data_IF_851320048037
#
_entry.id   IF_851320048037
#
_cell.length_a   1.000
_cell.length_b   1.000
_cell.length_c   1.000
_cell.angle_alpha   90.00
_cell.angle_beta   90.00
_cell.angle_gamma   90.00
#
_symmetry.space_group_name_H-M   'P 1'
#
loop_
_entity.id
_entity.type
_entity.pdbx_description
1 polymer ?
#
# COMPACT_ATOMS: atom_id res chain seq x y z
N UNK A 1 23.32 45.64 -55.02
CA UNK A 1 22.81 43.97 -54.32
C UNK A 1 24.48 43.58 -53.20
N UNK A 2 24.47 43.85 -52.01
CA UNK A 2 25.67 43.38 -51.62
C UNK A 2 26.01 42.66 -50.24
N UNK A 3 26.26 41.61 -50.39
CA UNK A 3 26.26 40.15 -49.42
C UNK A 3 27.03 41.35 -47.94
N UNK A 4 26.51 41.04 -46.60
CA UNK A 4 27.09 40.89 -45.54
C UNK A 4 26.62 40.14 -44.97
N UNK A 5 28.49 39.47 -44.35
CA UNK A 5 28.68 38.55 -43.58
C UNK A 5 28.10 38.07 -42.00
N UNK A 6 27.76 37.70 -42.16
CA UNK A 6 27.77 37.11 -40.01
C UNK A 6 28.84 37.07 -39.40
N UNK A 7 29.01 37.90 -37.93
CA UNK A 7 29.67 37.70 -37.11
C UNK A 7 29.09 37.17 -36.22
N UNK A 8 29.95 35.74 -35.83
CA UNK A 8 29.91 34.82 -34.72
C UNK A 8 30.92 35.35 -33.36
N UNK A 9 29.86 35.54 -32.53
CA UNK A 9 30.21 35.84 -31.40
C UNK A 9 31.44 34.62 -30.42
N UNK A 10 32.32 34.69 -29.58
CA UNK A 10 32.58 33.71 -28.98
C UNK A 10 32.04 33.56 -27.38
N UNK A 11 31.72 32.25 -27.41
CA UNK A 11 31.55 32.21 -26.07
C UNK A 11 32.23 31.58 -25.18
N UNK A 12 32.67 32.53 -23.85
CA UNK A 12 33.76 32.18 -23.01
C UNK A 12 32.95 31.09 -22.30
N UNK A 13 33.91 29.76 -21.87
CA UNK A 13 33.36 28.75 -20.96
C UNK A 13 33.78 29.63 -19.32
N UNK A 14 33.08 29.07 -18.39
CA UNK A 14 32.74 29.83 -16.82
C UNK A 14 33.38 28.54 -16.80
N UNK A 15 34.75 28.76 -15.99
CA UNK A 15 35.23 27.41 -14.98
C UNK A 15 34.37 27.47 -13.53
N UNK A 16 34.18 26.20 -13.39
CA UNK A 16 33.75 25.87 -11.93
C UNK A 16 34.39 26.13 -10.81
N UNK A 17 34.11 26.84 -9.93
CA UNK A 17 34.70 27.14 -8.27
C UNK A 17 35.26 25.46 -8.04
N UNK A 18 36.18 25.62 -7.24
CA UNK A 18 36.82 24.61 -6.47
C UNK A 18 35.99 24.45 -5.55
N UNK A 19 35.89 22.84 -4.83
CA UNK A 19 34.71 22.57 -3.61
C UNK A 19 36.28 23.20 -2.49
N UNK A 20 35.59 23.47 -1.46
CA UNK A 20 36.01 23.54 -0.17
C UNK A 20 36.02 22.49 0.50
N UNK A 21 37.17 21.40 1.21
CA UNK A 21 36.93 20.82 2.23
C UNK A 21 36.99 21.25 3.49
N UNK A 22 35.71 20.58 4.21
CA UNK A 22 35.64 21.38 5.36
C UNK A 22 36.12 20.15 6.41
N UNK A 23 37.25 20.71 7.35
CA UNK A 23 37.54 20.16 8.46
C UNK A 23 37.03 19.38 9.68
N UNK A 24 36.17 18.44 9.25
CA UNK A 24 34.92 18.32 10.46
C UNK A 24 35.06 16.54 10.18
N UNK A 25 36.04 15.86 9.10
CA UNK A 25 35.70 14.33 9.53
C UNK A 25 36.93 13.55 9.00
N UNK A 26 37.77 13.37 10.44
CA UNK A 26 38.99 13.02 10.37
C UNK A 26 38.64 11.40 10.33
N UNK A 27 38.97 10.22 9.55
CA UNK A 27 38.53 8.67 9.87
C UNK A 27 40.02 8.19 10.82
N UNK A 28 39.29 7.87 12.04
CA UNK A 28 39.68 6.48 12.38
C UNK A 28 39.54 5.37 12.45
N UNK A 29 40.04 4.29 11.57
CA UNK A 29 41.37 3.97 12.46
C UNK A 29 40.99 2.31 12.70
N UNK A 30 41.00 1.44 12.19
CA UNK A 30 41.25 -0.08 11.85
C UNK A 30 41.25 -0.65 13.61
N UNK A 31 40.48 -1.21 13.87
CA UNK A 31 40.70 -2.19 15.17
C UNK A 31 40.52 -3.73 15.62
N UNK A 32 41.05 -4.32 14.73
CA UNK A 32 40.39 -5.67 15.28
C UNK A 32 40.45 -6.26 16.79
N UNK A 33 39.26 -6.68 17.59
CA UNK A 33 39.04 -7.64 18.82
C UNK A 33 37.91 -8.87 18.14
N UNK A 34 38.45 -9.91 18.19
CA UNK A 34 38.37 -10.94 18.99
C UNK A 34 36.83 -11.36 19.33
N UNK A 35 36.67 -12.70 18.81
CA UNK A 35 35.39 -13.39 19.20
C UNK A 35 35.99 -13.96 20.40
N UNK A 36 35.04 -13.91 21.52
CA UNK A 36 35.32 -14.45 22.88
C UNK A 36 33.63 -14.86 23.12
N UNK A 37 33.50 -15.78 23.83
CA UNK A 37 32.20 -15.85 25.11
C UNK A 37 31.13 -16.08 24.39
N UNK A 38 30.42 -17.42 24.37
CA UNK A 38 29.44 -18.36 24.19
C UNK A 38 28.92 -18.01 25.44
N UNK A 39 27.38 -17.78 25.71
CA UNK A 39 26.69 -17.99 26.71
C UNK A 39 25.40 -18.74 26.80
N UNK A 40 25.72 -19.90 27.66
CA UNK A 40 24.26 -20.93 27.40
C UNK A 40 23.01 -20.83 28.10
N UNK A 41 22.09 -20.85 27.16
CA UNK A 41 20.71 -20.87 27.87
C UNK A 41 20.58 -22.10 28.74
N UNK A 42 20.02 -22.58 30.03
CA UNK A 42 19.55 -23.30 30.46
C UNK A 42 17.73 -23.24 30.28
N UNK A 43 17.57 -24.41 29.72
CA UNK A 43 15.65 -24.96 29.72
C UNK A 43 15.33 -24.86 31.04
N UNK A 44 14.42 -24.22 31.62
CA UNK A 44 13.65 -25.21 32.40
C UNK A 44 11.87 -24.89 32.27
N UNK A 45 11.45 -26.43 32.09
CA UNK A 45 10.31 -26.90 31.80
C UNK A 45 9.89 -27.23 32.94
N UNK A 46 8.94 -26.75 33.96
CA UNK A 46 7.86 -27.33 34.89
C UNK A 46 6.40 -27.77 34.62
N UNK A 47 6.63 -28.87 34.72
CA UNK A 47 4.73 -29.13 34.40
C UNK A 47 4.16 -29.05 35.97
N UNK A 48 2.91 -28.68 35.89
CA UNK A 48 1.83 -28.61 36.96
C UNK A 48 0.61 -29.28 36.39
N UNK A 49 -0.24 -30.48 37.02
CA UNK A 49 -1.03 -31.02 36.37
C UNK A 49 -2.34 -31.02 37.42
N UNK A 50 -3.49 -31.53 37.51
CA UNK A 50 -4.31 -31.88 38.06
C UNK A 50 -5.28 -30.34 39.00
N UNK A 51 -6.80 -30.41 38.94
CA UNK A 51 -7.74 -31.10 38.65
C UNK A 51 -9.11 -30.37 38.37
N UNK A 52 -9.60 -30.99 37.13
CA UNK A 52 -11.12 -31.57 37.54
C UNK A 52 -12.19 -30.47 38.17
N UNK A 53 -13.41 -30.12 37.35
CA UNK A 53 -14.91 -30.67 37.43
C UNK A 53 -15.50 -29.83 36.81
N UNK A 54 -16.82 -31.34 36.72
CA UNK A 54 -18.08 -31.23 35.50
C UNK A 54 -19.38 -30.41 35.75
N UNK A 55 -19.50 -29.70 35.07
CA UNK A 55 -21.27 -30.12 34.87
C UNK A 55 -21.88 -29.54 33.58
N UNK A 56 -22.86 -30.51 33.56
CA UNK A 56 -23.67 -30.48 32.16
C UNK A 56 -24.18 -29.60 32.59
N UNK A 57 -25.47 -28.70 31.09
CA UNK A 57 -26.74 -28.98 31.43
C UNK A 57 -27.20 -28.55 29.77
N UNK A 58 -28.71 -28.95 29.44
CA UNK A 58 -29.12 -29.31 28.10
C UNK A 58 -30.05 -28.83 27.48
N UNK A 59 -30.25 -28.73 26.41
CA UNK A 59 -31.32 -28.19 25.33
C UNK A 59 -31.83 -27.18 25.10
N UNK A 60 -32.28 -26.00 24.03
CA UNK A 60 -33.04 -25.97 22.78
C UNK A 60 -32.75 -25.56 21.68
N UNK A 61 -32.73 -25.72 20.88
CA UNK A 61 -33.02 -25.02 19.05
C UNK A 61 -34.28 -24.58 19.18
N UNK A 62 -34.39 -24.02 17.81
CA UNK A 62 -34.78 -23.72 16.88
C UNK A 62 -34.15 -22.46 15.60
N UNK A 63 -33.47 -23.03 14.72
CA UNK A 63 -33.09 -22.15 13.63
C UNK A 63 -34.13 -21.43 12.87
N UNK A 64 -33.57 -20.20 12.48
CA UNK A 64 -33.79 -19.44 11.04
C UNK A 64 -32.67 -18.36 10.87
N UNK A 65 -32.11 -18.35 9.42
CA UNK A 65 -31.76 -17.20 8.72
C UNK A 65 -30.21 -17.46 8.90
N UNK A 66 -29.60 -18.20 7.67
CA UNK A 66 -27.98 -17.52 7.36
C UNK A 66 -28.12 -15.97 6.41
N UNK A 67 -27.18 -15.61 7.29
CA UNK A 67 -26.35 -14.50 6.30
C UNK A 67 -25.01 -14.64 5.96
N UNK A 68 -24.66 -14.84 5.05
CA UNK A 68 -23.27 -14.92 4.25
C UNK A 68 -22.55 -13.75 4.72
N UNK A 69 -21.58 -13.94 5.78
CA UNK A 69 -21.27 -12.87 5.78
C UNK A 69 -19.47 -13.60 5.52
N UNK A 70 -19.88 -13.41 4.21
CA UNK A 70 -18.15 -13.83 3.96
C UNK A 70 -17.35 -12.46 4.06
N UNK A 71 -16.93 -13.21 5.41
CA UNK A 71 -15.15 -12.18 6.18
C UNK A 71 -13.87 -13.07 5.21
N UNK A 72 -13.67 -12.66 3.83
CA UNK A 72 -12.36 -12.54 3.25
C UNK A 72 -11.29 -11.33 3.64
N UNK A 73 -11.14 -11.17 4.93
CA UNK A 73 -10.56 -10.08 5.34
C UNK A 73 -8.85 -10.71 5.17
N UNK A 74 -8.28 -10.60 4.20
CA UNK A 74 -6.79 -10.98 3.74
C UNK A 74 -6.03 -9.72 5.07
N UNK A 75 -5.29 -10.56 6.10
CA UNK A 75 -4.72 -9.87 7.01
C UNK A 75 -3.72 -9.28 6.05
N UNK A 76 -3.41 -7.96 6.25
CA UNK A 76 -2.74 -6.47 6.15
C UNK A 76 -1.95 -6.48 7.19
N UNK A 77 -1.01 -7.45 7.59
CA UNK A 77 -0.16 -7.09 7.91
C UNK A 77 1.17 -6.46 7.54
N UNK A 78 0.89 -5.63 7.24
CA UNK A 78 2.51 -4.70 6.68
C UNK A 78 2.98 -4.37 7.55
N UNK A 79 4.46 -5.20 7.16
CA UNK A 79 5.67 -5.19 7.96
C UNK A 79 6.39 -3.98 7.54
N UNK A 80 6.64 -2.77 9.16
CA UNK A 80 7.27 -2.04 8.35
C UNK A 80 8.65 -1.99 8.53
N UNK A 81 8.94 -1.97 6.97
CA UNK A 81 10.69 -2.13 6.80
C UNK A 81 10.92 -1.46 5.54
N UNK A 82 10.69 -0.13 5.66
CA UNK A 82 10.80 1.67 4.66
C UNK A 82 12.19 1.80 4.09
N UNK A 83 13.31 0.78 4.79
CA UNK A 83 14.88 1.26 4.70
C UNK A 83 14.87 0.59 3.04
N UNK A 84 14.42 -0.47 2.24
CA UNK A 84 14.91 -1.02 1.17
C UNK A 84 14.92 -0.82 -0.36
N UNK A 85 13.90 0.63 -0.20
CA UNK A 85 13.72 1.52 -1.67
C UNK A 85 14.43 2.14 -2.47
N UNK A 86 15.86 2.06 -2.12
CA UNK A 86 16.43 2.81 -2.69
C UNK A 86 17.76 2.01 -3.80
N UNK A 87 17.32 0.35 -3.14
CA UNK A 87 17.86 -0.55 -4.51
C UNK A 87 17.27 -1.21 -4.98
N UNK A 88 16.24 -1.13 -5.12
CA UNK A 88 15.08 -1.33 -6.11
C UNK A 88 14.62 -0.71 -7.13
N UNK A 89 14.88 1.03 -6.84
CA UNK A 89 15.15 1.79 -8.16
C UNK A 89 15.89 1.66 -8.62
N UNK A 90 16.95 1.29 -8.88
CA UNK A 90 17.93 0.73 -9.93
C UNK A 90 17.60 -0.73 -10.85
N UNK A 91 16.91 -1.82 -10.04
CA UNK A 91 16.21 -2.69 -10.52
C UNK A 91 14.90 -2.67 -11.64
N UNK A 92 14.61 -1.19 -11.80
CA UNK A 92 13.39 -0.98 -12.48
C UNK A 92 14.23 -0.31 -13.90
N UNK A 93 15.18 0.30 -14.07
CA UNK A 93 16.18 0.41 -15.26
C UNK A 93 16.86 -0.35 -16.32
N UNK A 94 16.61 -1.63 -15.78
CA UNK A 94 17.41 -2.82 -16.67
C UNK A 94 16.46 -3.60 -17.17
N UNK A 95 15.07 -3.50 -17.10
CA UNK A 95 14.08 -4.40 -17.91
C UNK A 95 13.41 -2.97 -19.39
N UNK A 96 13.77 -1.98 -19.32
CA UNK A 96 13.39 -1.18 -20.53
C UNK A 96 14.73 -1.10 -20.91
N UNK A 97 15.57 -1.66 -20.81
CA UNK A 97 16.96 -1.76 -21.94
C UNK A 97 17.35 -3.08 -22.49
N UNK A 98 16.65 -3.70 -22.13
CA UNK A 98 16.91 -5.65 -22.69
C UNK A 98 16.16 -5.54 -24.05
N UNK A 99 15.10 -5.21 -23.84
CA UNK A 99 13.92 -5.25 -24.87
C UNK A 99 14.04 -4.67 -26.43
N UNK A 100 14.93 -3.26 -26.22
CA UNK A 100 14.75 -2.56 -27.62
C UNK A 100 16.37 -3.22 -28.79
N UNK A 101 17.44 -4.07 -27.83
CA UNK A 101 18.55 -4.55 -28.24
C UNK A 101 18.29 -5.47 -29.19
N UNK A 102 17.46 -6.54 -28.49
CA UNK A 102 17.08 -7.86 -29.51
C UNK A 102 16.58 -7.92 -30.91
N UNK A 103 15.83 -6.29 -30.91
CA UNK A 103 15.32 -6.23 -32.16
C UNK A 103 15.95 -6.21 -33.24
N UNK A 104 17.10 -5.03 -33.11
CA UNK A 104 18.27 -4.76 -34.21
C UNK A 104 19.38 -5.83 -34.78
N UNK A 105 19.29 -6.31 -33.98
CA UNK A 105 20.45 -7.90 -34.43
C UNK A 105 20.10 -9.26 -35.65
N UNK A 106 19.04 -9.14 -35.93
CA UNK A 106 18.71 -10.18 -36.97
C UNK A 106 18.43 -9.49 -38.23
N UNK A 107 19.59 -9.11 -38.95
CA UNK A 107 19.87 -8.74 -40.17
C UNK A 107 21.11 -9.02 -41.01
N UNK A 108 21.89 -10.21 -40.74
CA UNK A 108 23.01 -10.74 -41.61
C UNK A 108 22.80 -11.91 -42.06
N UNK A 109 23.39 -12.21 -43.36
CA UNK A 109 22.64 -13.61 -44.33
C UNK A 109 24.17 -14.73 -43.83
N UNK A 110 23.33 -16.00 -43.64
CA UNK A 110 24.30 -16.96 -44.04
C UNK A 110 23.84 -18.37 -45.32
N UNK A 111 24.44 -18.68 -46.38
CA UNK A 111 23.97 -19.35 -47.07
C UNK A 111 23.68 -21.08 -46.33
N UNK A 112 23.52 -22.00 -47.47
CA UNK A 112 23.04 -23.10 -47.38
C UNK A 112 23.84 -24.37 -47.55
N UNK A 113 23.85 -25.84 -47.26
CA UNK A 113 24.28 -26.52 -47.03
C UNK A 113 23.60 -28.03 -46.67
N UNK A 114 23.94 -29.52 -47.91
CA UNK A 114 22.48 -30.19 -47.98
C UNK A 114 23.05 -31.80 -47.29
N UNK A 115 22.53 -32.87 -47.85
CA UNK A 115 22.47 -33.71 -47.63
C UNK A 115 21.97 -34.80 -46.58
N UNK A 116 21.33 -35.86 -46.87
CA UNK A 116 20.96 -36.71 -45.77
C UNK A 116 19.42 -38.19 -45.68
N UNK A 117 19.46 -38.59 -45.98
CA UNK A 117 17.96 -39.33 -46.29
C UNK A 117 18.06 -40.23 -44.59
N UNK A 118 16.67 -41.04 -44.18
CA UNK A 118 16.01 -42.16 -44.20
C UNK A 118 14.83 -42.33 -43.17
N UNK A 119 13.33 -42.23 -44.15
CA UNK A 119 12.50 -43.08 -43.75
C UNK A 119 11.38 -42.98 -42.58
N UNK A 120 10.23 -43.42 -42.63
CA UNK A 120 8.91 -43.22 -42.02
C UNK A 120 8.12 -44.37 -41.03
N UNK A 121 7.29 -43.01 -40.03
CA UNK A 121 6.38 -43.69 -39.45
C UNK A 121 5.16 -43.16 -39.77
N UNK A 122 3.73 -43.73 -40.41
CA UNK A 122 2.84 -43.23 -40.53
C UNK A 122 1.69 -43.08 -39.14
N UNK A 123 1.01 -41.89 -38.89
CA UNK A 123 -0.41 -41.98 -38.33
C UNK A 123 -1.34 -40.69 -39.36
N UNK A 124 -2.60 -40.62 -39.27
CA UNK A 124 -3.44 -40.71 -40.10
C UNK A 124 -3.99 -38.93 -39.56
N UNK A 125 -4.37 -38.06 -40.59
CA UNK A 125 -4.40 -36.56 -40.30
C UNK A 125 -5.76 -36.07 -39.16
N UNK A 126 -5.81 -34.89 -38.60
CA UNK A 126 -6.53 -33.82 -38.18
C UNK A 126 -6.22 -32.74 -39.30
N UNK A 127 -6.95 -31.69 -39.60
CA UNK A 127 -6.82 -31.00 -40.63
C UNK A 127 -7.44 -29.39 -40.08
N UNK A 128 -7.01 -28.24 -39.97
CA UNK A 128 -7.14 -27.02 -40.19
C UNK A 128 -6.92 -27.01 -38.39
N UNK A 129 -6.22 -25.56 -38.40
CA UNK A 129 -6.03 -24.33 -39.50
C UNK A 129 -4.51 -23.66 -38.68
N UNK A 130 -3.81 -23.30 -39.89
CA UNK A 130 -2.75 -22.33 -39.75
C UNK A 130 -1.68 -22.04 -38.45
N UNK A 131 -0.63 -22.32 -37.68
CA UNK A 131 -0.20 -22.31 -37.56
C UNK A 131 1.81 -21.94 -38.28
N UNK A 132 2.01 -20.81 -38.78
CA UNK A 132 3.45 -20.40 -39.20
C UNK A 132 4.09 -20.64 -38.42
N UNK A 133 4.73 -22.14 -38.43
CA UNK A 133 5.66 -22.01 -37.64
C UNK A 133 7.21 -21.40 -37.89
N UNK A 134 7.67 -20.35 -36.77
CA UNK A 134 8.71 -19.77 -37.45
C UNK A 134 9.40 -20.77 -36.73
N UNK A 135 10.95 -21.12 -37.20
CA UNK A 135 11.68 -22.52 -36.66
C UNK A 135 11.89 -21.75 -35.21
N UNK A 136 12.35 -22.82 -34.23
CA UNK A 136 12.86 -22.54 -33.16
C UNK A 136 12.22 -21.54 -31.28
N UNK A 137 10.80 -21.11 -31.43
CA UNK A 137 10.43 -20.21 -31.02
C UNK A 137 9.37 -21.07 -30.44
N UNK A 138 9.10 -21.77 -29.45
CA UNK A 138 8.13 -22.22 -28.79
C UNK A 138 7.14 -20.85 -28.14
N UNK A 139 5.70 -20.76 -28.91
CA UNK A 139 4.38 -19.68 -28.85
C UNK A 139 4.20 -19.97 -27.25
N UNK A 140 4.86 -19.16 -25.91
CA UNK A 140 4.79 -18.99 -24.99
C UNK A 140 3.46 -18.69 -24.30
N UNK A 141 2.92 -18.28 -25.36
CA UNK A 141 0.86 -17.53 -25.06
C UNK A 141 0.69 -16.34 -26.27
N UNK A 142 -0.43 -16.54 -26.36
CA UNK A 142 -1.03 -15.43 -27.09
C UNK A 142 -1.29 -13.80 -26.36
N UNK A 143 -0.32 -12.99 -26.46
CA UNK A 143 -0.68 -11.52 -25.86
C UNK A 143 -2.35 -10.91 -25.73
N UNK A 144 -2.71 -10.96 -24.10
CA UNK A 144 -4.01 -10.12 -24.60
C UNK A 144 -4.11 -8.68 -24.77
N UNK A 145 -4.66 -8.06 -25.87
CA UNK A 145 -4.85 -6.80 -26.67
C UNK A 145 -5.77 -6.12 -25.00
N UNK A 146 -5.46 -4.50 -24.93
CA UNK A 146 -6.03 -3.74 -24.19
C UNK A 146 -7.79 -3.74 -24.82
N UNK A 147 -8.37 -3.38 -24.06
CA UNK A 147 -10.15 -3.35 -24.94
C UNK A 147 -9.84 -2.11 -25.26
N UNK A 148 -10.64 -2.10 -26.29
CA UNK A 148 -10.58 -0.49 -27.11
C UNK A 148 -12.10 -0.28 -26.80
N UNK A 149 -12.94 -0.80 -26.58
CA UNK A 149 -14.37 -0.36 -25.93
C UNK A 149 -14.00 -0.48 -24.47
N UNK A 150 -15.11 0.59 -23.91
CA UNK A 150 -14.96 1.05 -22.41
C UNK A 150 -14.36 1.99 -21.72
N UNK A 151 -13.86 2.46 -22.66
CA UNK A 151 -12.37 3.42 -21.92
C UNK A 151 -13.29 4.13 -21.74
N UNK A 152 -12.73 4.85 -20.51
CA UNK A 152 -13.45 6.02 -20.02
C UNK A 152 -12.23 7.66 -19.77
N UNK A 153 -12.76 8.95 -19.28
CA UNK A 153 -12.19 9.61 -19.84
C UNK A 153 -11.17 9.72 -18.07
N UNK A 154 -10.23 10.44 -18.35
CA UNK A 154 -9.26 10.57 -17.38
C UNK A 154 -10.19 11.13 -16.06
N UNK A 155 -9.60 10.61 -14.88
CA UNK A 155 -10.29 10.68 -13.73
C UNK A 155 -11.45 10.29 -13.14
N UNK A 156 -11.85 8.86 -14.63
CA UNK A 156 -13.07 7.95 -13.85
C UNK A 156 -12.45 6.58 -13.99
N UNK A 157 -12.99 5.87 -13.54
CA UNK A 157 -12.55 4.25 -13.40
C UNK A 157 -13.30 3.73 -14.33
N UNK A 158 -13.01 2.86 -15.06
CA UNK A 158 -13.75 2.04 -16.11
C UNK A 158 -14.24 0.54 -15.80
N UNK A 159 -15.41 0.00 -16.38
CA UNK A 159 -15.65 -1.09 -15.89
C UNK A 159 -14.12 -2.33 -16.36
N UNK A 160 -13.37 -2.00 -17.27
CA UNK A 160 -12.28 -2.87 -17.70
C UNK A 160 -11.17 -2.91 -16.68
N UNK A 161 -11.13 -1.63 -15.98
CA UNK A 161 -10.39 -1.81 -14.94
C UNK A 161 -10.56 -2.64 -13.87
N UNK A 162 -11.59 -2.79 -13.64
CA UNK A 162 -12.31 -3.95 -12.26
C UNK A 162 -12.67 -4.72 -12.72
N UNK A 163 -12.58 -5.30 -13.75
CA UNK A 163 -12.75 -6.77 -14.49
C UNK A 163 -10.90 -7.31 -14.25
N UNK A 164 -10.00 -6.15 -15.09
CA UNK A 164 -8.71 -6.72 -14.62
C UNK A 164 -8.15 -7.31 -13.57
N UNK A 165 -8.62 -6.34 -12.43
CA UNK A 165 -8.63 -6.69 -10.94
C UNK A 165 -9.63 -7.94 -10.36
N UNK A 166 -10.63 -7.91 -11.02
CA UNK A 166 -11.22 -9.14 -10.61
C UNK A 166 -10.22 -10.32 -11.01
N UNK A 167 -10.29 -10.58 -12.30
CA UNK A 167 -9.63 -11.85 -12.69
C UNK A 167 -8.31 -11.66 -11.65
N UNK A 168 -7.58 -11.00 -11.55
CA UNK A 168 -6.26 -10.44 -10.27
C UNK A 168 -6.66 -11.40 -8.99
N UNK A 169 -8.14 -11.51 -8.52
CA UNK A 169 -8.42 -12.48 -7.41
C UNK A 169 -8.04 -13.91 -7.43
N UNK A 170 -8.32 -14.01 -8.80
CA UNK A 170 -8.33 -15.32 -9.45
C UNK A 170 -6.81 -16.01 -9.03
N UNK A 171 -6.11 -17.29 -8.02
CA UNK A 171 -4.92 -17.42 -8.32
C UNK A 171 -4.07 -17.59 -9.71
N UNK A 172 -4.96 -18.25 -10.50
CA UNK A 172 -4.90 -18.95 -11.98
C UNK A 172 -4.47 -17.57 -12.86
N UNK A 173 -4.58 -16.60 -12.38
CA UNK A 173 -4.89 -15.20 -13.27
C UNK A 173 -3.92 -14.21 -12.56
N UNK A 174 -3.29 -14.97 -11.40
CA UNK A 174 -2.36 -13.97 -10.13
C UNK A 174 -0.76 -14.98 -10.49
N UNK A 175 -0.34 -14.91 -11.92
CA UNK A 175 1.29 -15.15 -11.68
C UNK A 175 2.17 -14.75 -13.20
N UNK A 176 3.47 -14.51 -12.95
CA UNK A 176 4.08 -13.94 -13.82
C UNK A 176 3.86 -14.15 -15.42
N UNK A 177 3.46 -15.38 -15.51
CA UNK A 177 3.00 -15.73 -16.92
C UNK A 177 1.87 -15.31 -17.67
N UNK A 178 0.83 -15.58 -16.80
CA UNK A 178 -0.59 -15.03 -17.02
C UNK A 178 -0.20 -13.53 -16.61
N UNK A 179 0.56 -12.65 -16.34
CA UNK A 179 0.82 -11.14 -16.16
C UNK A 179 1.38 -10.75 -17.68
N UNK A 180 2.54 -11.12 -17.53
CA UNK A 180 2.71 -11.07 -19.12
C UNK A 180 2.07 -11.08 -20.40
N UNK A 181 0.84 -11.91 -20.70
CA UNK A 181 0.18 -12.02 -21.25
C UNK A 181 -1.00 -10.93 -21.50
N UNK A 182 -1.28 -10.24 -20.72
CA UNK A 182 -2.46 -9.37 -19.67
C UNK A 182 -1.41 -7.76 -20.03
N UNK A 183 -0.38 -7.78 -20.16
CA UNK A 183 0.17 -6.20 -19.97
C UNK A 183 0.14 -5.58 -20.39
N UNK A 184 -0.64 -5.55 -21.75
CA UNK A 184 -1.09 -4.13 -22.57
C UNK A 184 -2.81 -4.05 -21.15
N UNK A 185 -3.42 -4.91 -21.03
CA UNK A 185 -4.72 -4.17 -20.45
C UNK A 185 -4.24 -3.92 -19.38
N UNK A 186 -3.25 -4.19 -17.88
CA UNK A 186 -2.77 -3.70 -16.70
C UNK A 186 -1.61 -2.44 -17.48
N UNK A 187 -1.40 -2.11 -18.45
CA UNK A 187 -0.77 -0.85 -18.44
C UNK A 187 -2.54 0.25 -18.98
N UNK A 188 -3.43 -0.40 -19.14
CA UNK A 188 -4.31 0.32 -19.67
C UNK A 188 -5.05 0.92 -18.15
N UNK A 189 -5.39 0.03 -17.69
CA UNK A 189 -5.80 -0.23 -16.25
C UNK A 189 -4.85 1.37 -14.89
N UNK A 190 -3.71 0.57 -15.39
CA UNK A 190 -2.62 1.57 -14.19
C UNK A 190 -2.58 2.99 -14.89
N UNK A 191 -2.84 3.07 -16.30
CA UNK A 191 -3.03 4.43 -17.15
C UNK A 191 -4.75 5.21 -16.67
N UNK A 192 -5.55 4.51 -16.34
CA UNK A 192 -6.77 5.15 -15.64
C UNK A 192 -6.96 5.78 -14.08
N UNK A 193 -5.74 4.45 -13.35
CA UNK A 193 -5.58 4.71 -12.35
C UNK A 193 -4.78 6.05 -11.95
N UNK A 194 -4.01 6.44 -12.68
CA UNK A 194 -3.06 7.21 -12.76
C UNK A 194 -3.60 8.71 -12.86
N UNK A 195 -4.34 8.65 -14.08
CA UNK A 195 -5.03 9.62 -14.68
C UNK A 195 -6.37 9.68 -13.24
N UNK A 196 -6.65 8.69 -12.44
CA UNK A 196 -7.87 9.05 -11.56
C UNK A 196 -7.16 9.72 -10.42
N UNK A 197 -5.86 9.46 -9.83
CA UNK A 197 -5.47 9.85 -8.74
C UNK A 197 -4.98 11.81 -9.06
N UNK A 198 -4.73 11.45 -10.20
CA UNK A 198 -3.85 12.96 -10.49
C UNK A 198 -5.22 13.97 -10.40
N UNK A 199 -6.30 13.77 -10.68
CA UNK A 199 -7.38 14.57 -10.28
C UNK A 199 -8.44 15.08 -9.41
N UNK A 200 -8.18 13.39 -8.23
CA UNK A 200 -8.29 13.31 -7.08
C UNK A 200 -7.48 13.87 -6.04
N UNK A 201 -6.22 14.25 -6.04
CA UNK A 201 -5.56 14.71 -5.37
C UNK A 201 -5.60 16.56 -5.98
N UNK A 202 -5.37 16.96 -6.55
CA UNK A 202 -6.04 18.29 -6.82
C UNK A 202 -7.43 18.73 -6.23
N UNK A 203 -8.38 17.95 -6.46
CA UNK A 203 -9.84 18.00 -5.63
C UNK A 203 -9.24 18.00 -4.05
N UNK A 204 -8.53 16.81 -3.65
CA UNK A 204 -8.46 16.76 -2.33
C UNK A 204 -7.51 18.34 -1.90
N UNK A 205 -6.29 18.39 -2.23
CA UNK A 205 -5.84 19.71 -2.00
C UNK A 205 -6.66 20.90 -1.60
N UNK A 206 -8.19 20.95 -2.37
CA UNK A 206 -8.57 22.03 -2.05
C UNK A 206 -10.02 21.91 -1.04
N UNK A 207 -10.28 20.64 -0.52
CA UNK A 207 -10.83 20.53 0.83
C UNK A 207 -9.94 20.10 1.99
N UNK A 208 -8.52 19.68 1.79
CA UNK A 208 -7.88 20.05 3.18
C UNK A 208 -6.72 20.62 2.33
N UNK A 209 -6.64 21.64 3.20
CA UNK A 209 -5.50 22.29 3.24
C UNK A 209 -3.95 21.94 3.99
N UNK A 210 -3.93 21.11 4.87
CA UNK A 210 -2.66 20.17 5.11
C UNK A 210 -2.30 19.28 4.03
N UNK A 211 -2.91 18.88 2.79
CA UNK A 211 -2.70 17.74 2.06
C UNK A 211 -1.57 18.85 0.77
N UNK A 212 -0.51 18.93 0.45
CA UNK A 212 -0.05 19.54 -0.62
C UNK A 212 -0.90 18.80 -1.97
N UNK A 213 -0.28 19.46 -3.14
CA UNK A 213 -0.34 18.96 -4.52
C UNK A 213 0.82 17.88 -4.17
N UNK A 214 0.49 16.81 -4.81
CA UNK A 214 1.34 15.73 -4.41
C UNK A 214 1.36 14.82 -6.07
N UNK A 215 2.75 14.66 -6.77
CA UNK A 215 2.53 14.27 -7.82
C UNK A 215 2.42 12.39 -7.85
N UNK A 216 1.07 11.92 -8.48
CA UNK A 216 0.62 10.62 -8.25
C UNK A 216 1.56 9.25 -8.17
N UNK A 217 2.64 9.58 -8.69
CA UNK A 217 3.74 8.83 -8.42
C UNK A 217 4.31 8.56 -7.36
N UNK A 218 4.67 9.63 -6.87
CA UNK A 218 4.83 9.44 -5.37
C UNK A 218 4.27 8.67 -3.81
N UNK A 219 2.60 8.71 -4.50
CA UNK A 219 1.58 8.33 -3.81
C UNK A 219 0.87 6.78 -3.68
N UNK A 220 1.29 6.35 -5.24
CA UNK A 220 0.54 5.29 -5.69
C UNK A 220 1.62 4.33 -5.43
N UNK A 221 0.95 3.46 -4.63
CA UNK A 221 2.21 2.15 -4.71
C UNK A 221 2.00 0.92 -6.07
N UNK A 222 3.28 0.61 -5.94
CA UNK A 222 3.03 -0.36 -6.73
C UNK A 222 2.08 -1.69 -6.67
N UNK A 223 1.98 -2.31 -7.71
CA UNK A 223 0.87 -3.23 -7.97
C UNK A 223 2.00 -5.02 -7.41
N UNK A 224 3.19 -5.13 -7.48
CA UNK A 224 3.96 -6.42 -6.51
C UNK A 224 3.58 -5.94 -5.39
N UNK A 225 3.22 -7.34 -4.87
CA UNK A 225 3.43 -8.06 -2.91
C UNK A 225 5.14 -8.27 -2.77
N UNK A 226 5.24 -8.02 -2.00
CA UNK A 226 6.70 -8.87 -0.86
C UNK A 226 5.62 -10.31 -0.66
N UNK A 227 6.19 -11.45 -0.81
CA UNK A 227 6.08 -12.58 -1.15
C UNK A 227 7.16 -13.32 -0.13
N UNK A 228 7.99 -12.44 -0.04
CA UNK A 228 9.38 -13.47 1.10
C UNK A 228 8.87 -13.96 2.34
N UNK A 229 8.23 -13.69 2.83
CA UNK A 229 7.52 -14.17 4.41
C UNK A 229 6.03 -14.15 4.76
N UNK A 230 5.69 -14.25 3.14
CA UNK A 230 3.84 -14.69 2.93
C UNK A 230 3.95 -15.72 2.63
N UNK A 231 2.92 -16.37 3.68
CA UNK A 231 1.98 -17.60 3.10
C UNK A 231 1.45 -18.05 1.60
N UNK A 232 0.95 -17.13 1.38
CA UNK A 232 0.35 -16.70 0.06
C UNK A 232 1.79 -16.08 -0.67
N UNK A 233 1.59 -16.88 -1.64
CA UNK A 233 2.71 -16.69 -2.90
C UNK A 233 2.32 -15.87 -4.43
N UNK A 234 0.90 -15.26 -4.22
CA UNK A 234 1.02 -14.77 -5.53
C UNK A 234 1.41 -13.33 -5.85
N UNK A 235 2.11 -12.96 -6.53
CA UNK A 235 3.18 -11.98 -6.68
C UNK A 235 2.75 -10.61 -7.29
N UNK A 236 1.27 -10.26 -7.05
CA UNK A 236 0.83 -8.94 -7.18
C UNK A 236 -0.33 -8.71 -6.70
N UNK A 237 -0.80 -7.68 -6.32
CA UNK A 237 -2.33 -7.23 -5.24
C UNK A 237 -2.90 -7.30 -6.29
N UNK A 238 -4.20 -7.55 -5.75
CA UNK A 238 -5.87 -7.73 -6.53
C UNK A 238 -6.50 -6.88 -6.75
N UNK A 239 -5.94 -5.34 -6.22
CA UNK A 239 -6.78 -3.95 -6.06
C UNK A 239 -5.31 -2.88 -5.91
N UNK A 240 -5.99 -1.72 -6.76
CA UNK A 240 -4.77 -0.48 -6.58
C UNK A 240 -4.90 0.19 -5.32
N UNK A 241 -3.97 0.82 -4.78
CA UNK A 241 -4.05 1.31 -3.66
C UNK A 241 -3.33 2.61 -3.55
N UNK A 242 -3.14 3.70 -3.12
CA UNK A 242 -2.78 5.12 -2.96
C UNK A 242 -2.08 5.72 -1.26
N UNK A 243 -1.63 6.06 -1.03
CA UNK A 243 -1.68 6.93 0.34
C UNK A 243 -0.72 8.41 0.20
N UNK A 244 -1.63 9.20 0.49
CA UNK A 244 -1.33 10.52 0.57
C UNK A 244 -1.42 11.33 2.26
N UNK A 245 -0.39 12.11 2.28
CA UNK A 245 -0.72 12.64 3.87
C UNK A 245 -0.23 14.01 3.52
N UNK A 246 0.09 15.15 4.69
CA UNK A 246 1.25 16.34 4.71
C UNK A 246 2.42 16.17 4.22
N UNK A 247 2.81 15.08 4.42
CA UNK A 247 4.43 14.79 4.30
C UNK A 247 4.34 13.62 2.93
N UNK A 248 3.59 13.99 2.35
CA UNK A 248 3.54 12.61 1.50
C UNK A 248 3.21 10.97 1.51
N UNK A 249 3.82 10.31 1.67
CA UNK A 249 3.52 8.69 1.69
C UNK A 249 4.16 8.42 2.62
N UNK A 250 5.58 9.13 3.04
CA UNK A 250 6.39 8.76 4.05
C UNK A 250 5.91 9.71 5.22
N UNK A 251 6.42 9.24 6.09
CA UNK A 251 6.04 10.26 7.43
C UNK A 251 5.44 10.15 8.68
N UNK A 252 5.27 10.51 9.93
CA UNK A 252 4.56 10.04 11.24
C UNK A 252 3.39 10.83 10.54
N UNK A 253 2.90 11.35 9.91
CA UNK A 253 1.65 12.19 10.02
C UNK A 253 0.33 11.51 9.57
N UNK A 254 -0.61 11.29 10.05
CA UNK A 254 -2.33 10.59 10.15
C UNK A 254 -2.44 11.09 8.17
N UNK A 255 -2.88 9.79 7.48
CA UNK A 255 -2.55 9.50 6.00
C UNK A 255 -4.18 8.94 5.87
N UNK A 256 -4.23 9.57 4.31
CA UNK A 256 -5.20 9.13 3.62
C UNK A 256 -4.94 8.00 2.79
N UNK A 257 -5.58 6.92 2.56
CA UNK A 257 -5.45 6.05 1.86
C UNK A 257 -6.77 5.32 1.32
N UNK A 258 -6.54 5.22 -0.09
CA UNK A 258 -7.36 4.89 -1.74
C UNK A 258 -7.09 3.87 -1.56
N UNK A 259 -8.04 2.98 -1.76
CA UNK A 259 -7.81 1.19 -2.47
C UNK A 259 -8.74 1.00 -3.62
N UNK A 260 -8.31 0.50 -4.54
CA UNK A 260 -10.12 0.34 -5.72
C UNK A 260 -9.43 -1.27 -5.44
N UNK A 261 -10.40 -2.27 -5.44
CA UNK A 261 -10.85 -3.38 -5.31
C UNK A 261 -12.10 -4.17 -5.93
N UNK A 262 -11.91 -4.46 -6.51
CA UNK A 262 -13.77 -5.39 -7.29
C UNK A 262 -14.35 -5.99 -6.21
N UNK A 263 -15.70 -6.22 -5.95
CA UNK A 263 -16.89 -6.85 -5.40
C UNK A 263 -17.14 -5.93 -4.00
N UNK A 264 -17.34 -4.83 -4.15
CA UNK A 264 -17.49 -3.61 -2.87
C UNK A 264 -16.58 -3.85 -1.63
N UNK A 265 -14.95 -3.89 -2.49
CA UNK A 265 -13.76 -3.39 -1.41
C UNK A 265 -12.71 -2.58 -1.99
N UNK A 266 -13.56 -1.48 -2.54
CA UNK A 266 -13.31 -0.51 -2.48
C UNK A 266 -13.55 0.69 -1.18
N UNK A 267 -12.01 1.58 -0.91
CA UNK A 267 -12.96 1.40 0.20
C UNK A 267 -11.62 3.28 0.08
N UNK A 268 -11.84 4.20 1.68
CA UNK A 268 -10.76 5.24 1.40
C UNK A 268 -10.91 5.21 3.43
N UNK A 269 -9.50 5.49 3.76
CA UNK A 269 -9.12 4.93 4.89
C UNK A 269 -8.36 6.87 5.45
N UNK A 270 -8.74 7.03 6.58
CA UNK A 270 -7.60 7.75 7.17
C UNK A 270 -7.33 7.64 8.65
N UNK A 271 -6.26 8.20 8.95
CA UNK A 271 -5.88 8.23 10.56
C UNK A 271 -4.29 7.53 10.91
N UNK A 272 -3.95 7.08 11.88
CA UNK A 272 -2.84 6.65 11.91
C UNK A 272 -2.87 5.42 12.21
N UNK A 273 -2.25 4.45 11.39
CA UNK A 273 -2.50 2.79 10.97
C UNK A 273 -1.02 2.51 11.14
N UNK A 274 -1.05 1.78 12.39
CA UNK A 274 0.20 1.00 13.05
C UNK A 274 1.04 2.07 13.24
N UNK A 275 0.65 3.47 13.92
CA UNK A 275 1.85 3.92 13.85
C UNK A 275 3.32 3.65 14.82
N UNK A 276 4.30 4.02 14.75
CA UNK A 276 5.65 3.94 15.57
C UNK A 276 5.38 3.93 16.84
N UNK A 277 6.53 3.51 17.61
CA UNK A 277 6.15 3.90 19.05
C UNK A 277 6.00 4.82 19.48
N UNK A 278 6.94 5.85 19.65
CA UNK A 278 7.21 7.22 19.71
C UNK A 278 5.84 8.21 19.13
N UNK A 279 5.53 8.09 18.02
CA UNK A 279 3.62 8.51 17.46
C UNK A 279 2.84 8.30 18.04
N UNK A 280 2.26 6.57 18.76
CA UNK A 280 1.65 6.04 19.51
C UNK A 280 1.53 6.34 20.73
N UNK A 281 3.00 6.89 21.33
CA UNK A 281 2.48 7.49 22.70
C UNK A 281 2.53 8.59 23.45
N UNK A 282 2.85 9.60 21.81
CA UNK A 282 2.05 11.04 21.82
C UNK A 282 0.96 11.27 21.67
N UNK A 283 0.51 10.81 20.84
CA UNK A 283 -1.15 10.31 20.61
C UNK A 283 -1.60 10.15 21.98
N UNK A 284 -1.66 8.84 22.83
CA UNK A 284 -2.07 8.57 24.06
C UNK A 284 -1.64 9.75 24.97
N UNK A 285 -0.42 10.57 24.79
CA UNK A 285 -0.24 11.28 26.21
C UNK A 285 -1.60 12.52 25.61
N UNK A 286 -1.48 13.04 24.75
CA UNK A 286 -2.77 13.78 24.17
C UNK A 286 -3.67 13.85 24.43
N UNK A 287 -4.36 12.02 24.38
CA UNK A 287 -5.58 11.69 24.86
C UNK A 287 -5.63 11.78 26.43
N UNK A 288 -4.58 11.35 27.24
CA UNK A 288 -4.59 11.11 28.78
C UNK A 288 -4.82 12.47 28.59
N UNK A 289 -4.06 13.63 28.37
CA UNK A 289 -4.41 15.03 29.12
C UNK A 289 -5.86 15.92 28.33
N UNK A 290 -5.91 15.74 27.12
CA UNK A 290 -7.40 16.13 26.33
C UNK A 290 -8.01 15.42 25.55
N UNK A 291 -8.57 14.44 26.24
CA UNK A 291 -9.68 13.45 25.01
C UNK A 291 -10.66 14.25 24.16
N UNK A 292 -11.15 15.68 24.51
CA UNK A 292 -12.57 16.35 24.40
C UNK A 292 -12.64 16.32 23.09
N UNK A 293 -11.43 17.14 22.62
CA UNK A 293 -11.45 17.25 21.13
C UNK A 293 -11.59 15.93 20.14
N UNK A 294 -11.11 14.99 20.67
CA UNK A 294 -11.00 13.30 19.41
C UNK A 294 -12.55 12.60 19.88
N UNK A 295 -12.43 13.21 20.76
CA UNK A 295 -14.34 12.70 21.69
C UNK A 295 -15.53 13.40 20.91
N UNK A 296 -15.21 15.20 21.06
CA UNK A 296 -16.17 15.68 19.94
C UNK A 296 -16.26 15.06 18.70
N UNK A 297 -14.79 15.36 17.49
CA UNK A 297 -14.99 14.80 16.35
C UNK A 297 -15.52 13.59 15.91
N UNK A 298 -14.87 12.18 17.00
CA UNK A 298 -15.96 10.68 16.53
C UNK A 298 -17.47 11.47 16.69
N UNK A 299 -17.48 11.58 17.92
CA UNK A 299 -19.12 11.92 18.31
C UNK A 299 -19.92 12.64 17.41
N UNK A 300 -18.60 13.45 15.92
CA UNK A 300 -19.99 14.75 15.55
C UNK A 300 -20.98 13.92 14.42
N UNK A 301 -22.20 14.35 14.14
CA UNK A 301 -23.53 13.58 13.47
C UNK A 301 -23.06 13.13 12.06
N UNK A 302 -21.86 14.41 11.30
CA UNK A 302 -21.11 13.68 10.50
C UNK A 302 -20.52 12.67 10.01
N UNK A 303 -19.68 12.41 11.35
CA UNK A 303 -19.01 11.22 12.11
C UNK A 303 -19.32 9.96 11.75
N UNK A 304 -20.18 10.22 12.84
CA UNK A 304 -21.35 8.85 13.34
C UNK A 304 -22.26 8.27 11.85
N UNK A 305 -22.45 9.03 10.76
CA UNK A 305 -23.05 8.77 10.01
C UNK A 305 -22.23 8.11 8.97
N UNK A 306 -21.30 7.95 9.04
CA UNK A 306 -20.18 7.16 8.16
C UNK A 306 -19.49 6.06 8.70
N UNK A 307 -19.44 6.16 10.21
CA UNK A 307 -18.22 5.39 10.48
C UNK A 307 -18.99 4.76 12.26
N UNK A 308 -19.94 5.34 12.32
CA UNK A 308 -21.19 4.66 13.42
C UNK A 308 -20.67 4.99 15.27
N UNK A 309 -21.49 4.75 15.49
CA UNK A 309 -21.12 5.18 17.07
C UNK A 309 -19.38 5.74 17.73
N UNK A 310 -19.72 6.40 18.78
CA UNK A 310 -18.53 6.64 19.43
C UNK A 310 -17.73 5.80 20.26
N UNK A 311 -18.39 4.63 20.43
CA UNK A 311 -18.40 3.19 20.97
C UNK A 311 -17.72 2.28 20.96
N UNK A 312 -16.93 1.53 21.22
CA UNK A 312 -16.62 -0.13 20.81
C UNK A 312 -18.31 -0.75 20.80
N UNK A 313 -18.06 -1.17 19.83
CA UNK A 313 -19.32 -2.35 18.94
C UNK A 313 -19.24 -3.52 21.07
N UNK A 314 -20.57 -3.88 21.67
CA UNK A 314 -20.78 -5.30 22.41
C UNK A 314 -19.97 -6.24 22.02
N UNK A 315 -20.44 -6.53 20.52
CA UNK A 315 -19.75 -7.81 19.66
C UNK A 315 -17.91 -8.12 19.15
N UNK A 316 -17.40 -6.95 19.34
CA UNK A 316 -15.82 -6.46 19.27
C UNK A 316 -16.07 -6.07 18.01
N UNK A 317 -17.33 -5.86 17.27
CA UNK A 317 -16.92 -5.43 15.65
C UNK A 317 -16.20 -4.12 15.26
N UNK A 318 -16.25 -3.79 14.25
CA UNK A 318 -14.96 -2.64 14.13
C UNK A 318 -16.42 -1.60 13.72
N UNK A 319 -16.34 -0.59 14.79
CA UNK A 319 -16.88 0.44 14.32
C UNK A 319 -16.57 1.72 15.02
N UNK A 320 -16.07 2.84 13.92
CA UNK A 320 -15.56 4.36 14.47
C UNK A 320 -14.40 4.01 14.67
N UNK A 321 -13.66 4.89 15.54
CA UNK A 321 -12.24 4.26 15.81
C UNK A 321 -11.99 2.22 16.54
N UNK A 322 -12.65 1.97 16.93
CA UNK A 322 -12.71 0.54 17.89
C UNK A 322 -12.93 -0.16 17.12
N UNK A 323 -12.37 -1.69 17.70
CA UNK A 323 -13.00 -3.01 17.35
C UNK A 323 -11.70 -3.22 16.41
N UNK A 324 -10.55 -3.51 16.26
CA UNK A 324 -9.47 -3.21 15.61
C UNK A 324 -8.68 -4.57 16.55
N UNK A 325 -7.96 -5.31 15.51
CA UNK A 325 -7.58 -6.55 15.75
C UNK A 325 -6.18 -6.45 16.99
N UNK A 326 -5.86 -5.39 16.50
CA UNK A 326 -4.57 -4.98 16.84
C UNK A 326 -5.10 -3.97 18.69
N UNK A 327 -6.22 -3.57 18.82
CA UNK A 327 -6.40 -2.79 20.00
C UNK A 327 -5.79 -4.14 20.95
N UNK A 328 -5.41 -3.44 22.38
CA UNK A 328 -5.30 -3.71 23.42
C UNK A 328 -6.07 -4.36 24.57
N UNK A 329 -6.16 -5.77 25.03
CA UNK A 329 -6.99 -6.46 25.92
C UNK A 329 -6.85 -5.67 27.18
N UNK A 330 -5.43 -5.15 27.43
CA UNK A 330 -5.02 -4.65 28.89
C UNK A 330 -4.90 -2.99 28.62
N UNK A 331 -4.86 -2.12 29.91
CA UNK A 331 -4.37 -1.22 29.89
C UNK A 331 -3.40 -0.57 29.30
N UNK A 332 -2.63 -0.03 28.74
CA UNK A 332 -1.30 0.29 28.77
C UNK A 332 -0.45 0.77 29.59
N UNK A 333 0.98 0.29 29.57
CA UNK A 333 1.74 0.46 30.78
C UNK A 333 1.99 1.86 30.81
N UNK A 334 1.75 2.49 32.13
CA UNK A 334 1.38 3.50 32.99
C UNK A 334 0.43 4.28 33.15
N UNK A 335 -1.03 3.52 32.23
CA UNK A 335 -2.15 3.83 32.54
C UNK A 335 -2.85 3.10 33.55
N UNK A 336 -4.19 3.91 34.24
CA UNK A 336 -4.80 2.94 35.24
C UNK A 336 -5.77 2.22 34.65
N UNK A 337 -5.95 0.79 35.05
CA UNK A 337 -7.49 0.17 34.56
C UNK A 337 -8.48 0.72 34.53
N UNK A 338 -9.20 1.75 35.58
CA UNK A 338 -10.09 2.44 35.15
C UNK A 338 -9.83 4.04 34.67
N UNK A 339 -8.82 4.57 33.80
CA UNK A 339 -9.11 5.67 33.60
C UNK A 339 -9.91 5.63 32.64
N UNK A 340 -10.85 6.94 32.41
CA UNK A 340 -12.50 7.35 31.75
C UNK A 340 -12.45 6.88 30.36
N UNK A 341 -10.71 7.68 29.89
CA UNK A 341 -10.42 7.17 27.83
C UNK A 341 -9.83 5.93 28.10
N UNK A 342 -10.20 4.91 29.23
CA UNK A 342 -9.54 3.54 28.50
C UNK A 342 -9.75 3.12 27.48
N UNK A 343 -10.91 3.15 27.13
CA UNK A 343 -11.32 2.71 25.42
C UNK A 343 -10.80 3.35 24.60
N UNK A 344 -9.97 4.65 23.99
CA UNK A 344 -9.02 5.00 23.70
C UNK A 344 -7.37 4.83 23.29
N UNK A 345 -7.49 4.66 24.82
CA UNK A 345 -6.03 4.78 25.11
C UNK A 345 -5.33 3.03 24.41
N UNK A 346 -5.97 2.25 24.52
CA UNK A 346 -6.01 0.57 24.12
C UNK A 346 -5.87 0.82 22.80
N UNK A 347 -6.48 1.84 21.86
CA UNK A 347 -6.13 1.66 20.53
C UNK A 347 -4.73 1.51 20.27
N UNK A 348 -3.92 0.64 18.98
CA UNK A 348 -3.04 0.99 18.84
C UNK A 348 -3.11 1.82 17.38
N UNK A 349 -4.30 1.25 16.09
CA UNK A 349 -4.15 1.54 14.85
C UNK A 349 -5.40 3.11 15.48
N UNK A 350 -5.42 4.33 15.38
CA UNK A 350 -6.18 5.15 15.89
C UNK A 350 -6.89 5.55 13.63
N UNK A 351 -7.94 4.89 13.23
CA UNK A 351 -8.18 4.89 11.83
C UNK A 351 -9.13 4.42 11.51
N UNK A 352 -10.46 5.50 10.87
CA UNK A 352 -11.34 4.81 9.97
C UNK A 352 -11.20 4.87 8.48
N UNK A 353 -12.53 3.96 8.23
CA UNK A 353 -12.40 3.60 6.45
C UNK A 353 -13.87 3.86 6.09
N UNK A 354 -14.43 3.85 4.94
CA UNK A 354 -15.60 3.75 4.42
C UNK A 354 -14.98 2.68 3.12
N UNK A 355 -16.20 1.98 3.03
CA UNK A 355 -16.00 1.65 1.42
C UNK A 355 -17.32 1.87 0.78
N UNK A 356 -16.90 0.79 -0.59
CA UNK A 356 -17.82 1.87 -1.61
C UNK A 356 -17.99 0.68 -2.58
N UNK A 357 -19.31 0.31 -2.77
CA UNK A 357 -19.49 -0.01 -4.15
C UNK A 357 -18.82 -0.36 -5.48
N UNK A 358 -19.17 -1.20 -6.22
CA UNK A 358 -18.54 -1.22 -7.61
C UNK A 358 -19.28 -0.26 -8.34
N UNK A 359 -20.48 -0.27 -8.28
CA UNK A 359 -21.26 1.07 -8.82
C UNK A 359 -21.09 1.92 -8.19
N UNK A 360 -20.66 2.26 -7.67
CA UNK A 360 -20.40 4.00 -7.02
C UNK A 360 -18.63 4.28 -7.24
N UNK A 361 -17.93 3.33 -7.64
CA UNK A 361 -16.78 3.60 -8.19
C UNK A 361 -16.51 3.81 -9.74
N UNK A 362 -17.74 3.11 -9.86
CA UNK A 362 -18.06 3.28 -11.83
C UNK A 362 -18.44 5.06 -12.13
N UNK A 363 -19.29 5.81 -10.94
CA UNK A 363 -19.88 6.78 -10.92
C UNK A 363 -19.08 7.61 -11.22
N UNK A 364 -19.76 8.86 -12.25
CA UNK A 364 -18.79 9.99 -12.82
C UNK A 364 -18.47 10.96 -11.32
N UNK A 365 -19.50 10.69 -10.64
CA UNK A 365 -19.43 11.53 -9.07
C UNK A 365 -18.35 10.92 -8.27
N UNK A 366 -17.89 9.64 -8.49
CA UNK A 366 -17.33 9.30 -7.51
C UNK A 366 -15.94 9.82 -6.84
N UNK A 367 -15.16 11.10 -7.49
CA UNK A 367 -14.04 11.82 -6.49
C UNK A 367 -14.53 12.52 -6.21
N UNK A 368 -16.18 13.04 -6.38
CA UNK A 368 -16.64 13.72 -5.69
C UNK A 368 -17.44 13.56 -3.97
N UNK A 369 -17.35 12.04 -4.49
CA UNK A 369 -18.04 11.33 -3.33
C UNK A 369 -16.70 11.16 -2.01
N UNK A 370 -15.76 11.06 -2.70
CA UNK A 370 -14.99 10.55 -2.08
C UNK A 370 -14.07 12.34 -1.69
N UNK A 371 -14.21 12.96 -1.83
CA UNK A 371 -13.68 14.14 -1.54
C UNK A 371 -15.17 14.95 -0.03
N UNK A 372 -16.31 14.38 -0.75
CA UNK A 372 -17.50 14.80 0.85
C UNK A 372 -16.92 13.80 1.74
N UNK A 373 -16.03 13.11 1.85
CA UNK A 373 -15.97 11.93 2.70
C UNK A 373 -14.90 12.32 3.55
N UNK A 374 -13.72 13.18 2.49
CA UNK A 374 -12.55 13.63 2.94
C UNK A 374 -12.82 14.97 3.78
N UNK A 375 -13.51 15.75 3.17
CA UNK A 375 -13.87 16.86 4.25
C UNK A 375 -14.82 16.11 5.69
N UNK A 376 -14.92 15.57 5.39
CA UNK A 376 -15.82 14.81 7.15
C UNK A 376 -14.55 14.08 8.14
N UNK A 377 -13.79 13.59 7.22
CA UNK A 377 -12.34 13.15 7.68
C UNK A 377 -11.34 13.87 8.15
N UNK A 378 -11.19 15.63 7.89
CA UNK A 378 -10.28 16.25 7.97
C UNK A 378 -10.17 16.51 9.20
N UNK A 379 -11.22 17.15 10.07
CA UNK A 379 -11.00 17.14 11.40
C UNK A 379 -10.60 16.44 12.27
N UNK A 380 -10.56 15.17 11.90
CA UNK A 380 -9.91 13.99 12.55
C UNK A 380 -9.04 13.45 12.17
N UNK A 381 -8.19 13.42 10.64
CA UNK A 381 -6.59 13.84 10.47
C UNK A 381 -6.11 15.36 11.06
N UNK A 382 -6.44 16.46 11.42
CA UNK A 382 -5.79 17.46 11.62
C UNK A 382 -5.49 17.39 13.42
N UNK A 383 -7.01 17.07 14.15
CA UNK A 383 -6.15 16.53 15.47
C UNK A 383 -5.26 15.22 15.58
N UNK A 384 -5.07 14.55 15.03
CA UNK A 384 -4.14 13.42 14.86
C UNK A 384 -2.94 13.92 14.75
N UNK A 385 -2.44 14.97 13.52
CA UNK A 385 -1.10 15.77 13.13
C UNK A 385 -0.86 16.75 14.31
N UNK A 386 -1.68 17.22 15.30
CA UNK A 386 -1.75 18.49 16.31
C UNK A 386 -0.91 17.35 17.32
N UNK A 387 -1.82 15.80 17.68
CA UNK A 387 -1.16 15.26 18.74
C UNK A 387 0.09 14.71 18.12
N UNK A 388 0.92 14.98 16.85
CA UNK A 388 2.12 14.54 16.53
C UNK A 388 3.40 15.65 16.68
N UNK A 389 2.83 16.80 16.05
CA UNK A 389 3.57 18.23 16.32
C UNK A 389 3.98 19.10 17.43
N UNK A 390 3.07 18.66 18.49
CA UNK A 390 3.01 19.65 19.84
C UNK A 390 3.91 18.31 20.63
N UNK A 391 5.02 19.29 20.76
CA UNK A 391 6.41 18.19 22.06
C UNK A 391 5.35 18.19 23.30
N UNK A 392 5.67 16.48 23.61
CA UNK A 392 5.50 16.13 24.93
C UNK A 392 5.88 17.08 25.77
N UNK A 393 5.80 17.82 26.29
CA UNK A 393 6.49 18.30 27.53
C UNK A 393 6.80 17.13 29.00
N UNK A 394 8.03 16.85 28.83
CA UNK A 394 8.07 15.40 29.78
C UNK A 394 7.82 16.06 31.44
N UNK A 395 7.01 15.31 32.20
CA UNK A 395 7.10 15.66 33.52
C UNK A 395 8.09 15.31 34.02
N UNK A 396 9.45 15.31 33.63
CA UNK A 396 10.50 15.08 34.77
C UNK A 396 11.02 16.81 35.27
N UNK A 397 10.44 17.29 34.74
CA UNK A 397 10.83 18.89 35.28
C UNK A 397 10.04 19.73 36.39
N UNK A 398 8.94 18.76 37.15
CA UNK A 398 8.30 19.42 37.87
C UNK A 398 8.81 18.74 39.46
N UNK A 399 9.95 18.18 39.62
CA UNK A 399 10.65 17.64 40.93
C UNK A 399 12.30 18.50 41.55
N UNK A 400 13.04 19.63 40.63
CA UNK A 400 13.78 20.08 40.96
C UNK A 400 13.46 21.60 41.72
N UNK A 401 12.51 21.98 42.23
CA UNK A 401 12.28 23.05 42.70
C UNK A 401 11.54 23.32 43.96
N UNK A 402 12.21 21.97 45.17
CA UNK A 402 11.66 22.32 46.51
C UNK A 402 12.27 21.82 47.28
N UNK A 403 14.28 22.27 47.92
CA UNK A 403 14.69 21.96 48.97
C UNK A 403 15.12 23.62 49.75
#
# INVERSE_FOLDING_TARGET
MTRTRSSTTPVKKKEMPKRVESAYFKKGGAGKRTSIGGSTRPAKRAKVMKDEEEEEEDESEPATESDDDGDNEDNYKDGHEDEDDEETALSDALDDSDFEEKAARKAKKSKPKANGNRSPAKSSPVKGRNSEKLDGLEVVGEVVEAPKTGRVLPGLISQNTLDFLAHMKDPKCNDREWFRLHEPVYRLAEKEWKDFMEKLLERVSEVDDEVPPLPPKDVIHRIYRDIRFSNDKTPYKVGFSATFSRSGRKGIFAKYHIHIQPGGNSMIACGSWCPGKNELDSIRHHIKHNPSQLRQIISSKAFVKHFGPPKPDPKGRRQNVFGREDELKTAPKGVDKNHKDIDLLKLRSIAVHKLFTDKEVLDKKFIDNICEVVAEMRPFVHCLNDYLTIPVESDEDEDEDEE
#
